data_IF_400154424683
#
_entry.id   IF_400154424683
#
_cell.length_a   1.000
_cell.length_b   1.000
_cell.length_c   1.000
_cell.angle_alpha   90.00
_cell.angle_beta   90.00
_cell.angle_gamma   90.00
#
_symmetry.space_group_name_H-M   'P 1'
#
loop_
_entity.id
_entity.type
_entity.pdbx_description
1 polymer ?
#
# COMPACT_ATOMS: atom_id res chain seq x y z
N UNK A 1 12.04 -9.98 -14.06
CA UNK A 1 13.13 -9.81 -12.92
C UNK A 1 11.72 -9.28 -12.02
N UNK A 2 11.69 -9.59 -10.53
CA UNK A 2 10.56 -9.00 -9.36
C UNK A 2 11.48 -7.69 -9.35
N UNK A 3 10.22 -6.31 -9.05
CA UNK A 3 10.62 -5.03 -8.28
C UNK A 3 11.66 -5.06 -7.44
N UNK A 4 11.68 -6.31 -6.66
CA UNK A 4 12.23 -6.48 -5.51
C UNK A 4 14.28 -6.78 -5.83
N UNK A 5 14.54 -7.28 -6.88
CA UNK A 5 15.88 -7.47 -7.21
C UNK A 5 16.84 -6.13 -7.39
N UNK A 6 15.87 -5.03 -8.53
CA UNK A 6 16.54 -3.70 -8.81
C UNK A 6 16.39 -2.97 -7.27
N UNK A 7 15.91 -3.04 -6.37
CA UNK A 7 15.95 -2.08 -5.43
C UNK A 7 16.90 -2.69 -4.37
N UNK A 8 16.24 -4.15 -3.80
CA UNK A 8 17.03 -5.24 -3.10
C UNK A 8 18.54 -5.03 -3.43
N UNK A 9 18.81 -5.04 -4.66
CA UNK A 9 20.62 -5.74 -5.17
C UNK A 9 21.42 -4.36 -4.14
N UNK A 10 20.45 -2.99 -4.14
CA UNK A 10 21.83 -1.85 -3.60
C UNK A 10 21.57 -2.08 -2.21
N UNK A 11 22.83 -1.60 -1.46
CA UNK A 11 22.86 -1.37 -0.17
C UNK A 11 22.11 -0.82 0.61
N UNK A 12 22.28 -0.76 2.27
CA UNK A 12 21.01 -0.52 2.96
C UNK A 12 20.97 1.41 2.99
N UNK A 13 22.30 1.85 3.08
CA UNK A 13 23.31 3.19 2.94
C UNK A 13 23.33 3.30 1.45
N UNK A 14 22.93 2.65 0.00
CA UNK A 14 22.62 3.48 -1.05
C UNK A 14 20.59 4.10 -1.21
N UNK A 15 20.45 2.86 -0.27
CA UNK A 15 18.61 2.78 -0.13
C UNK A 15 18.27 4.21 0.56
N UNK A 16 18.86 4.39 1.89
CA UNK A 16 18.76 6.06 2.24
C UNK A 16 18.96 6.86 1.80
N UNK A 17 20.27 7.08 0.80
CA UNK A 17 20.65 7.94 0.31
C UNK A 17 19.46 8.30 -1.13
N UNK A 18 19.37 7.73 -1.56
CA UNK A 18 18.40 7.38 -2.88
C UNK A 18 17.16 7.98 -2.54
N UNK A 19 16.79 7.72 -1.22
CA UNK A 19 15.29 8.10 -0.87
C UNK A 19 15.47 9.71 -0.60
N UNK A 20 16.49 9.98 0.11
CA UNK A 20 17.09 11.81 0.43
C UNK A 20 17.08 12.48 -1.12
N UNK A 21 18.11 12.05 -1.80
CA UNK A 21 18.00 12.92 -3.38
C UNK A 21 16.48 12.95 -4.36
N UNK A 22 16.01 12.15 -4.10
CA UNK A 22 14.83 11.65 -5.16
C UNK A 22 13.13 12.66 -3.84
N UNK A 23 13.63 12.76 -2.76
CA UNK A 23 12.63 13.01 -2.39
C UNK A 23 13.09 14.67 -1.38
N UNK A 24 12.63 15.74 -1.68
CA UNK A 24 13.47 16.49 -1.15
C UNK A 24 12.37 16.77 0.53
N UNK A 25 11.35 16.12 0.76
CA UNK A 25 10.94 15.89 2.19
C UNK A 25 11.33 14.57 2.59
N UNK A 26 11.85 13.55 2.14
CA UNK A 26 11.83 12.48 2.38
C UNK A 26 13.58 12.60 3.32
N UNK A 27 13.97 11.77 4.36
CA UNK A 27 14.91 11.72 4.85
C UNK A 27 14.98 9.95 5.76
N UNK A 28 15.70 9.27 5.09
CA UNK A 28 15.83 7.61 6.13
C UNK A 28 16.53 8.22 6.71
N UNK A 29 16.47 7.81 8.60
CA UNK A 29 17.30 7.61 9.03
C UNK A 29 18.35 6.13 9.46
N UNK A 30 17.83 4.67 8.98
CA UNK A 30 17.97 3.92 8.69
C UNK A 30 16.99 3.27 7.80
N UNK A 31 17.74 1.94 6.86
CA UNK A 31 17.58 0.50 6.34
C UNK A 31 18.10 -0.48 6.78
N UNK A 32 16.77 -1.31 7.09
CA UNK A 32 17.03 -2.77 7.14
C UNK A 32 16.13 -3.88 6.75
N UNK A 33 17.65 -4.63 6.00
CA UNK A 33 17.08 -5.68 4.53
C UNK A 33 16.92 -6.91 5.77
N UNK A 34 15.74 -7.24 5.04
CA UNK A 34 15.94 -9.21 6.10
C UNK A 34 16.18 -10.38 5.04
N UNK A 35 17.25 -11.04 5.94
CA UNK A 35 18.12 -11.78 5.17
C UNK A 35 17.65 -12.85 4.57
N UNK A 36 16.48 -12.96 4.57
CA UNK A 36 15.57 -14.45 4.42
C UNK A 36 14.23 -13.57 3.36
N UNK A 37 14.14 -12.21 3.18
CA UNK A 37 12.98 -12.05 2.37
C UNK A 37 13.58 -10.97 1.46
N UNK A 38 12.62 -10.36 0.40
CA UNK A 38 13.13 -9.35 -0.11
C UNK A 38 12.46 -7.97 0.08
N UNK A 39 12.56 -8.00 1.29
CA UNK A 39 11.60 -6.70 2.13
C UNK A 39 12.34 -5.98 2.91
N UNK A 40 12.68 -4.49 2.69
CA UNK A 40 13.06 -3.45 3.17
C UNK A 40 12.54 -2.78 4.82
N UNK A 41 13.07 -2.23 5.45
CA UNK A 41 12.34 -2.00 6.19
C UNK A 41 13.08 -0.48 6.26
N UNK A 42 12.51 0.89 5.68
CA UNK A 42 12.81 2.37 5.98
C UNK A 42 12.23 3.09 7.17
N UNK A 43 13.66 3.33 7.50
CA UNK A 43 12.98 4.32 9.12
C UNK A 43 13.08 5.62 8.84
N UNK A 44 12.46 6.27 8.57
CA UNK A 44 12.11 8.36 7.96
C UNK A 44 12.38 8.65 9.53
N UNK A 45 13.45 10.33 9.35
CA UNK A 45 13.43 10.83 10.44
C UNK A 45 12.43 11.21 10.91
N UNK A 46 11.11 11.55 10.47
CA UNK A 46 9.63 11.82 10.90
C UNK A 46 9.01 10.79 10.18
N UNK A 47 8.05 10.86 11.41
CA UNK A 47 6.34 10.37 11.33
C UNK A 47 5.72 10.70 10.23
N UNK A 48 5.66 12.23 9.94
CA UNK A 48 4.87 12.55 8.66
C UNK A 48 5.60 12.47 7.25
N UNK A 49 6.97 12.34 6.83
CA UNK A 49 7.31 11.51 5.92
C UNK A 49 7.11 10.09 5.38
N UNK A 50 6.98 9.26 6.52
CA UNK A 50 6.01 7.89 6.53
C UNK A 50 4.87 8.19 5.85
N UNK A 51 4.27 8.83 6.67
CA UNK A 51 2.51 8.98 5.76
C UNK A 51 2.21 9.60 4.38
N UNK A 52 3.70 10.66 4.42
CA UNK A 52 3.72 11.18 3.03
C UNK A 52 4.28 10.64 2.18
N UNK A 53 4.90 9.42 2.48
CA UNK A 53 5.84 7.83 1.24
C UNK A 53 4.26 6.65 0.95
N UNK A 54 3.17 6.43 2.12
CA UNK A 54 2.53 5.61 2.24
C UNK A 54 1.12 6.93 1.05
N UNK A 55 1.17 7.99 0.68
CA UNK A 55 0.38 8.33 0.13
C UNK A 55 0.92 8.55 -1.74
N UNK A 56 2.08 9.05 -1.56
CA UNK A 56 2.65 9.31 -3.06
C UNK A 56 3.18 8.64 -3.34
N UNK A 57 4.18 7.21 -2.98
CA UNK A 57 4.68 6.16 -2.99
C UNK A 57 6.34 6.60 -3.00
N UNK A 58 7.31 5.83 -3.28
CA UNK A 58 8.53 5.74 -3.33
C UNK A 58 9.53 5.90 -4.45
N UNK A 59 9.77 7.05 -5.44
CA UNK A 59 10.88 6.67 -6.34
C UNK A 59 12.36 6.39 -5.81
N UNK A 60 12.77 5.13 -6.24
CA UNK A 60 14.04 4.25 -5.74
C UNK A 60 14.50 3.94 -6.92
N UNK A 61 15.78 4.18 -7.66
CA UNK A 61 16.83 4.13 -8.67
C UNK A 61 15.91 3.27 -9.69
N UNK A 62 15.24 4.62 -10.50
CA UNK A 62 14.18 4.52 -11.67
C UNK A 62 12.85 3.57 -11.64
N UNK A 63 12.55 3.28 -10.70
CA UNK A 63 11.17 2.70 -10.41
C UNK A 63 10.79 3.15 -9.01
N UNK A 64 8.98 3.71 -9.34
CA UNK A 64 8.48 4.02 -8.83
C UNK A 64 7.64 2.66 -7.62
N UNK A 65 8.08 2.68 -5.96
CA UNK A 65 7.17 1.56 -5.24
C UNK A 65 5.80 2.44 -4.75
N UNK A 66 4.62 2.38 -5.19
CA UNK A 66 3.80 3.03 -4.98
C UNK A 66 2.99 2.76 -3.56
N UNK A 67 2.36 3.54 -3.12
CA UNK A 67 2.07 3.46 -1.65
C UNK A 67 1.19 2.29 -1.33
N UNK A 68 0.60 1.59 -1.83
CA UNK A 68 -0.34 0.18 -1.20
C UNK A 68 0.29 -0.67 -1.33
N UNK A 69 1.96 -0.78 -1.64
CA UNK A 69 2.80 -1.65 -1.61
C UNK A 69 3.68 -1.38 -0.51
N UNK A 70 3.53 -0.36 0.06
CA UNK A 70 4.40 -0.19 1.49
C UNK A 70 3.35 -0.74 2.82
N UNK A 71 4.27 -0.45 3.86
CA UNK A 71 3.15 -1.02 4.97
C UNK A 71 3.60 -0.15 6.15
N UNK A 72 3.32 0.52 7.04
CA UNK A 72 3.70 1.46 7.95
C UNK A 72 3.69 0.13 9.11
N UNK A 73 4.14 -0.12 9.83
CA UNK A 73 4.81 -0.84 10.79
C UNK A 73 4.25 -0.45 12.15
N UNK A 74 2.90 -0.89 12.61
CA UNK A 74 2.28 -0.92 13.94
C UNK A 74 2.59 -2.00 14.49
N UNK A 75 3.11 -0.78 15.45
CA UNK A 75 3.69 -1.49 16.80
C UNK A 75 2.46 -2.05 17.65
N UNK A 76 1.58 -3.32 18.13
CA UNK A 76 1.03 -3.80 19.04
C UNK A 76 1.36 -3.97 20.48
N UNK A 77 1.43 -3.33 21.35
CA UNK A 77 2.20 -3.68 22.63
C UNK A 77 1.09 -4.76 23.11
N UNK A 78 1.30 -5.87 23.68
CA UNK A 78 1.02 -7.29 24.18
C UNK A 78 1.42 -6.82 25.37
N UNK A 79 0.49 -7.16 26.54
CA UNK A 79 0.67 -7.01 28.05
C UNK A 79 1.10 -8.25 28.16
N UNK A 80 2.42 -8.89 28.64
CA UNK A 80 2.72 -10.16 29.11
C UNK A 80 3.26 -9.92 30.86
N UNK A 81 2.64 -10.75 31.58
CA UNK A 81 3.30 -10.73 33.05
C UNK A 81 5.05 -11.23 33.27
N UNK A 82 5.76 -10.39 33.52
CA UNK A 82 7.24 -11.09 33.63
C UNK A 82 7.95 -11.79 34.54
N UNK A 83 6.67 -12.24 35.54
CA UNK A 83 6.93 -13.48 36.24
C UNK A 83 6.43 -14.85 35.95
N UNK A 84 5.32 -14.15 35.74
CA UNK A 84 4.33 -16.28 34.43
C UNK A 84 4.68 -15.99 33.48
N UNK A 85 5.31 -14.99 32.52
CA UNK A 85 4.95 -15.10 31.05
C UNK A 85 3.91 -15.16 30.41
N UNK A 86 2.48 -15.20 30.96
CA UNK A 86 1.77 -15.23 30.18
C UNK A 86 1.23 -13.93 29.98
N UNK A 87 0.71 -14.21 28.35
CA UNK A 87 0.15 -13.04 27.41
C UNK A 87 -1.16 -12.71 27.89
N UNK A 88 -1.66 -11.30 27.83
CA UNK A 88 -3.05 -10.75 27.91
C UNK A 88 -4.26 -11.25 29.19
N UNK A 89 -3.41 -11.81 30.46
CA UNK A 89 -3.92 -12.08 31.41
C UNK A 89 -3.53 -11.24 32.48
N UNK A 90 -2.53 -10.31 32.89
CA UNK A 90 -2.40 -9.77 34.20
C UNK A 90 -1.22 -8.68 33.15
N UNK A 91 -1.30 -7.63 33.89
CA UNK A 91 0.64 -6.80 33.80
C UNK A 91 1.60 -7.38 35.42
N UNK A 92 2.38 -7.26 34.98
CA UNK A 92 3.48 -7.40 36.19
C UNK A 92 3.03 -7.20 37.75
N UNK A 93 2.63 -5.25 37.19
CA UNK A 93 2.39 -5.08 38.84
C UNK A 93 0.76 -5.78 39.24
N UNK A 94 0.13 -6.13 38.83
CA UNK A 94 -0.92 -7.02 39.17
C UNK A 94 -1.26 -8.46 39.39
N UNK A 95 0.02 -9.17 39.02
CA UNK A 95 0.77 -10.70 39.07
C UNK A 95 -0.20 -11.05 40.69
N UNK A 96 -0.74 -12.22 40.45
CA UNK A 96 -1.22 -12.37 42.04
C UNK A 96 -0.12 -13.31 43.13
N UNK A 97 0.97 -13.44 42.09
CA UNK A 97 2.23 -14.15 43.02
C UNK A 97 2.81 -12.94 44.24
N UNK A 98 3.51 -13.57 44.97
CA UNK A 98 4.24 -13.48 45.88
C UNK A 98 5.71 -12.36 45.09
N UNK A 99 6.32 -11.23 45.66
CA UNK A 99 7.18 -10.74 44.93
C UNK A 99 8.68 -11.52 45.36
N UNK A 100 9.23 -12.54 43.95
CA UNK A 100 10.06 -13.81 44.23
C UNK A 100 9.85 -14.73 43.15
N UNK A 101 8.65 -14.75 42.87
CA UNK A 101 8.00 -15.93 42.43
C UNK A 101 7.99 -15.62 40.66
N UNK A 102 9.08 -16.15 40.46
CA UNK A 102 8.99 -16.77 38.66
C UNK A 102 8.55 -17.85 38.09
N UNK A 103 8.36 -18.11 37.03
CA UNK A 103 8.02 -19.11 35.75
C UNK A 103 9.32 -19.11 34.86
N UNK A 104 10.18 -20.29 34.84
CA UNK A 104 10.98 -19.96 33.57
C UNK A 104 10.55 -19.57 32.14
N UNK A 105 10.96 -18.83 30.91
CA UNK A 105 10.02 -18.43 29.86
C UNK A 105 10.46 -20.17 29.07
N UNK A 106 11.26 -20.33 28.94
CA UNK A 106 11.72 -21.15 28.42
C UNK A 106 11.29 -22.97 28.73
N UNK A 107 11.18 -23.32 29.72
CA UNK A 107 10.87 -24.27 30.46
C UNK A 107 9.07 -24.84 30.90
N UNK A 108 9.16 -23.43 31.47
CA UNK A 108 7.77 -23.16 32.46
C UNK A 108 8.10 -23.76 33.76
N UNK A 109 9.14 -24.11 34.21
CA UNK A 109 10.19 -24.36 35.83
C UNK A 109 9.56 -23.46 36.94
N UNK A 110 9.14 -23.31 37.94
CA UNK A 110 9.12 -22.01 39.00
C UNK A 110 10.67 -22.60 39.65
N UNK A 111 11.37 -23.44 39.75
CA UNK A 111 12.65 -23.56 40.43
C UNK A 111 14.03 -22.41 39.68
N UNK A 112 13.54 -21.99 38.74
CA UNK A 112 14.71 -21.11 37.88
C UNK A 112 14.17 -19.93 37.30
N UNK A 113 14.91 -19.18 36.68
CA UNK A 113 15.24 -17.90 35.67
C UNK A 113 15.22 -18.69 34.24
N UNK A 114 14.86 -17.91 33.36
CA UNK A 114 15.13 -18.35 32.36
C UNK A 114 16.97 -18.32 31.76
N UNK A 115 17.14 -17.24 32.79
CA UNK A 115 19.04 -16.92 32.69
C UNK A 115 19.27 -17.94 33.00
N UNK A 116 19.25 -19.24 34.05
CA UNK A 116 19.80 -20.28 34.84
C UNK A 116 19.21 -21.67 33.98
N UNK A 117 18.63 -21.48 33.21
CA UNK A 117 17.75 -22.51 32.50
C UNK A 117 18.61 -23.36 31.76
N UNK A 118 18.62 -24.20 32.01
CA UNK A 118 20.20 -25.59 31.13
C UNK A 118 19.13 -26.37 30.32
N UNK A 119 17.49 -26.42 30.47
CA UNK A 119 16.78 -27.49 29.80
C UNK A 119 16.92 -26.95 28.16
N UNK A 120 17.08 -28.32 27.54
CA UNK A 120 17.05 -28.06 26.18
C UNK A 120 15.53 -28.09 25.23
N UNK A 121 14.99 -28.98 26.12
CA UNK A 121 13.34 -29.03 25.46
C UNK A 121 12.81 -27.60 26.25
N UNK A 122 12.03 -26.97 25.05
CA UNK A 122 11.10 -25.70 25.48
C UNK A 122 9.47 -26.05 25.76
N UNK A 123 9.23 -25.51 26.57
CA UNK A 123 7.94 -25.12 26.80
C UNK A 123 7.09 -24.01 27.14
N UNK A 124 6.49 -24.23 26.38
CA UNK A 124 5.65 -22.82 26.71
C UNK A 124 4.13 -22.72 27.47
N UNK A 125 4.57 -21.93 28.37
CA UNK A 125 3.52 -21.78 29.17
C UNK A 125 1.80 -21.46 29.11
N UNK A 126 1.53 -20.46 27.76
CA UNK A 126 0.58 -20.20 26.96
C UNK A 126 -0.27 -20.83 26.13
N UNK A 127 0.49 -22.09 25.69
CA UNK A 127 -0.19 -22.89 25.23
C UNK A 127 0.33 -24.49 24.90
N UNK A 128 1.31 -24.94 25.87
CA UNK A 128 1.89 -26.19 25.72
C UNK A 128 3.24 -26.74 24.73
N UNK A 129 2.84 -25.68 23.94
CA UNK A 129 4.00 -26.18 22.68
C UNK A 129 5.36 -26.42 22.99
N UNK A 130 6.26 -26.93 22.18
CA UNK A 130 7.65 -27.19 22.01
C UNK A 130 8.70 -25.68 22.05
N UNK A 131 8.20 -24.88 22.74
CA UNK A 131 9.41 -23.27 22.31
C UNK A 131 8.71 -22.58 23.55
N UNK A 132 9.78 -21.33 23.36
CA UNK A 132 9.68 -20.34 24.58
C UNK A 132 8.41 -19.56 24.98
N UNK A 133 7.74 -19.32 25.80
CA UNK A 133 6.37 -18.07 26.60
C UNK A 133 6.79 -17.12 25.79
N UNK A 134 7.76 -16.93 24.72
CA UNK A 134 8.36 -15.28 24.64
C UNK A 134 8.06 -15.82 22.60
N UNK A 135 8.23 -16.96 22.14
CA UNK A 135 8.01 -17.29 20.62
C UNK A 135 6.90 -16.55 19.98
N UNK A 136 7.17 -15.61 18.97
CA UNK A 136 6.58 -15.17 18.38
C UNK A 136 5.43 -15.83 17.32
N UNK A 137 6.16 -17.17 17.38
CA UNK A 137 5.36 -17.86 16.31
C UNK A 137 3.84 -19.07 16.99
N UNK A 138 4.10 -18.61 18.55
CA UNK A 138 3.21 -19.21 19.46
C UNK A 138 1.37 -18.94 19.07
N UNK A 139 0.68 -19.70 19.22
CA UNK A 139 -0.73 -19.90 18.96
C UNK A 139 -1.49 -18.33 19.50
N UNK A 140 -1.22 -18.93 20.67
CA UNK A 140 -2.12 -17.54 21.57
C UNK A 140 -1.61 -16.15 21.19
N UNK A 141 -0.35 -16.31 21.47
CA UNK A 141 0.05 -14.85 21.03
C UNK A 141 0.02 -14.56 19.51
N UNK A 142 -0.17 -15.05 18.71
CA UNK A 142 -0.58 -14.32 17.33
C UNK A 142 -2.19 -14.22 17.75
N UNK A 143 -2.67 -15.11 18.36
CA UNK A 143 -4.28 -14.68 18.29
C UNK A 143 -4.32 -13.52 19.14
N UNK A 144 -3.63 -13.43 20.68
CA UNK A 144 -3.54 -12.12 20.98
C UNK A 144 -3.36 -10.72 20.15
N UNK A 145 -2.22 -10.61 19.34
CA UNK A 145 -1.87 -9.84 18.14
C UNK A 145 -3.07 -9.49 17.35
N UNK A 146 -3.57 -10.60 16.98
CA UNK A 146 -4.84 -10.80 15.97
C UNK A 146 -5.75 -9.76 16.40
N UNK A 147 -5.95 -10.51 17.77
CA UNK A 147 -7.59 -9.39 18.60
C UNK A 147 -7.09 -8.27 18.94
N UNK A 148 -6.24 -7.62 18.80
CA UNK A 148 -5.77 -6.33 19.05
C UNK A 148 -5.71 -5.52 18.13
N UNK A 149 -4.84 -6.16 17.18
CA UNK A 149 -4.59 -5.51 15.94
C UNK A 149 -6.35 -4.98 15.64
N UNK A 150 -7.38 -6.15 15.22
CA UNK A 150 -8.48 -5.88 15.13
C UNK A 150 -9.38 -5.18 15.78
N UNK A 151 -9.25 -4.89 17.18
CA UNK A 151 -9.52 -4.27 18.04
C UNK A 151 -9.21 -2.74 17.46
N UNK A 152 -8.20 -2.15 17.47
CA UNK A 152 -7.19 -0.60 17.06
C UNK A 152 -8.26 -0.60 15.34
N UNK A 153 -7.82 -1.55 14.44
CA UNK A 153 -8.44 -1.40 13.77
C UNK A 153 -9.94 -1.09 13.29
N UNK A 154 -11.05 -1.57 14.26
CA UNK A 154 -12.09 -0.98 14.21
C UNK A 154 -12.37 0.13 15.37
N UNK A 155 -11.57 0.88 16.37
CA UNK A 155 -11.43 2.01 16.53
C UNK A 155 -10.79 3.30 16.04
N UNK A 156 -10.04 2.48 14.87
CA UNK A 156 -10.11 4.00 13.55
C UNK A 156 -11.00 3.46 12.51
N UNK A 157 -11.67 3.11 11.98
CA UNK A 157 -12.88 2.62 11.56
C UNK A 157 -13.99 3.74 12.46
N UNK A 158 -14.17 5.13 12.69
CA UNK A 158 -15.35 5.70 13.43
C UNK A 158 -16.93 4.79 13.20
N UNK A 159 -17.53 4.40 13.75
CA UNK A 159 -18.29 3.59 13.17
C UNK A 159 -19.65 4.30 13.12
N UNK A 160 -19.83 6.01 13.30
CA UNK A 160 -20.89 6.50 12.61
C UNK A 160 -20.44 7.86 11.99
N UNK A 161 -19.85 7.71 11.14
CA UNK A 161 -19.55 9.06 9.98
C UNK A 161 -19.70 8.25 8.66
N UNK A 162 -20.35 7.99 8.19
CA UNK A 162 -20.52 7.76 6.77
C UNK A 162 -19.66 9.24 5.81
N UNK A 163 -18.98 8.74 4.87
CA UNK A 163 -18.16 9.82 4.26
C UNK A 163 -19.11 11.09 3.88
N UNK A 164 -20.84 10.53 3.91
CA UNK A 164 -21.59 12.11 3.43
C UNK A 164 -21.58 12.83 4.59
N UNK A 165 -21.47 11.88 5.63
CA UNK A 165 -21.79 12.72 7.14
C UNK A 165 -20.73 13.48 7.38
N UNK A 166 -19.43 13.26 7.08
CA UNK A 166 -18.51 14.04 7.29
C UNK A 166 -17.84 14.85 6.66
N UNK A 167 -18.94 14.94 5.02
CA UNK A 167 -18.40 15.58 4.11
C UNK A 167 -19.77 17.17 5.03
N UNK A 168 -21.10 16.74 5.44
CA UNK A 168 -22.07 17.79 5.76
C UNK A 168 -20.81 18.74 7.03
N UNK A 169 -20.83 17.76 7.81
CA UNK A 169 -20.10 18.43 9.07
C UNK A 169 -18.54 19.09 8.85
N UNK A 170 -18.25 19.26 7.62
CA UNK A 170 -17.20 19.84 6.87
C UNK A 170 -17.58 21.20 6.46
N UNK A 171 -18.59 21.54 6.22
CA UNK A 171 -18.99 23.08 5.84
C UNK A 171 -18.80 24.26 7.39
N UNK A 172 -17.98 25.07 7.05
CA UNK A 172 -18.21 26.34 7.82
C UNK A 172 -19.25 27.23 6.71
N UNK A 173 -20.74 27.27 7.69
CA UNK A 173 -21.87 28.30 6.34
C UNK A 173 -21.85 28.76 5.53
N UNK A 174 -21.83 27.89 4.43
CA UNK A 174 -22.04 28.23 3.19
C UNK A 174 -23.36 27.23 2.29
N UNK A 175 -24.30 28.21 2.26
CA UNK A 175 -25.45 27.63 1.41
C UNK A 175 -25.02 26.36 0.33
N UNK A 176 -26.08 24.81 0.26
CA UNK A 176 -25.85 24.16 -0.26
C UNK A 176 -26.08 24.63 -2.07
N UNK A 177 -25.04 24.50 -2.79
CA UNK A 177 -24.28 24.84 -4.24
C UNK A 177 -24.93 23.33 -3.90
N UNK A 178 -26.12 23.26 -4.22
CA UNK A 178 -27.07 21.80 -5.48
C UNK A 178 -25.88 22.36 -6.59
N UNK A 179 -24.83 21.16 -6.80
CA UNK A 179 -24.28 20.90 -8.15
C UNK A 179 -24.57 19.92 -9.05
N UNK A 180 -24.93 20.46 -10.05
CA UNK A 180 -25.89 20.22 -11.46
C UNK A 180 -24.96 19.41 -12.22
N UNK A 181 -24.96 18.07 -12.11
CA UNK A 181 -24.00 16.74 -12.38
C UNK A 181 -23.56 17.46 -13.69
N UNK A 182 -24.33 18.09 -14.56
CA UNK A 182 -23.94 18.68 -15.68
C UNK A 182 -22.56 19.56 -15.87
N UNK A 183 -22.67 20.33 -14.49
CA UNK A 183 -21.62 21.06 -14.60
C UNK A 183 -20.47 20.47 -14.12
N UNK A 184 -20.87 19.87 -13.13
CA UNK A 184 -19.13 18.95 -12.48
C UNK A 184 -18.35 17.89 -13.80
N UNK A 185 -19.01 17.33 -15.49
CA UNK A 185 -18.73 17.24 -15.85
C UNK A 185 -17.93 17.68 -17.00
N UNK A 186 -18.58 19.34 -17.09
CA UNK A 186 -17.90 20.23 -18.14
C UNK A 186 -17.22 20.60 -17.52
N UNK A 187 -16.58 20.86 -16.13
CA UNK A 187 -15.36 21.12 -15.35
C UNK A 187 -14.06 20.73 -15.70
N UNK A 188 -14.60 18.85 -15.83
CA UNK A 188 -13.91 17.98 -15.92
C UNK A 188 -13.42 18.04 -17.27
N UNK A 189 -14.03 18.48 -18.11
CA UNK A 189 -13.47 18.55 -19.71
C UNK A 189 -12.97 19.99 -19.79
N UNK A 190 -13.24 20.79 -19.02
CA UNK A 190 -12.22 22.05 -19.13
C UNK A 190 -10.96 21.89 -18.99
N UNK A 191 -10.72 20.76 -17.64
CA UNK A 191 -9.30 20.66 -17.15
C UNK A 191 -8.50 19.99 -17.94
N UNK A 192 -9.44 19.07 -18.68
CA UNK A 192 -8.44 17.76 -19.81
C UNK A 192 -7.91 18.80 -20.63
N UNK A 193 -8.87 19.53 -21.44
CA UNK A 193 -8.72 20.50 -22.98
C UNK A 193 -7.55 21.69 -21.97
N UNK A 194 -7.58 22.17 -21.36
CA UNK A 194 -6.60 23.13 -21.51
C UNK A 194 -4.86 22.36 -20.83
N UNK A 195 -5.23 20.56 -20.02
CA UNK A 195 -4.13 20.17 -20.25
C UNK A 195 -3.95 19.74 -22.01
N UNK A 196 -3.87 19.77 -22.63
CA UNK A 196 -3.52 18.87 -23.69
C UNK A 196 -3.64 20.11 -24.61
N UNK A 197 -3.74 21.04 -24.64
CA UNK A 197 -3.78 22.57 -24.84
C UNK A 197 -1.90 23.27 -24.51
N UNK A 198 -2.19 23.05 -23.36
CA UNK A 198 -0.41 23.21 -22.12
C UNK A 198 0.26 22.38 -22.53
N UNK A 199 0.26 21.11 -23.16
CA UNK A 199 0.96 20.04 -23.55
C UNK A 199 1.86 20.53 -25.09
N UNK A 200 1.08 21.18 -25.54
CA UNK A 200 1.47 21.62 -27.28
C UNK A 200 1.97 23.13 -26.91
N UNK A 201 1.49 24.05 -26.01
CA UNK A 201 2.07 25.58 -25.65
C UNK A 201 2.07 24.98 -24.22
N UNK A 202 3.77 25.00 -23.58
CA UNK A 202 3.60 25.37 -22.36
C UNK A 202 3.57 26.68 -21.82
N UNK A 203 3.22 26.56 -20.37
CA UNK A 203 2.55 28.17 -20.32
C UNK A 203 1.24 28.50 -20.69
N UNK A 204 0.39 28.37 -21.24
CA UNK A 204 -1.00 28.27 -21.59
C UNK A 204 -2.15 27.90 -20.73
N UNK A 205 -1.87 26.96 -19.78
CA UNK A 205 -2.87 26.27 -19.19
C UNK A 205 -4.17 27.14 -18.67
N UNK A 206 -3.58 28.38 -17.72
CA UNK A 206 -4.04 28.64 -16.62
C UNK A 206 -5.30 29.29 -17.75
N UNK A 207 -4.87 30.41 -19.14
CA UNK A 207 -5.65 30.94 -20.29
C UNK A 207 -6.44 29.98 -21.12
N UNK A 208 -6.39 28.91 -21.00
CA UNK A 208 -6.95 27.95 -21.86
C UNK A 208 -7.97 27.40 -20.66
N UNK A 209 -7.49 26.75 -19.77
CA UNK A 209 -8.92 26.89 -18.59
C UNK A 209 -9.76 28.04 -18.69
N UNK A 210 -9.19 28.91 -18.14
CA UNK A 210 -10.08 30.39 -17.58
C UNK A 210 -10.63 30.52 -19.21
N UNK A 211 -10.55 30.38 -20.63
CA UNK A 211 -11.85 30.15 -21.55
C UNK A 211 -12.76 29.44 -21.69
N UNK A 212 -11.96 28.15 -21.46
CA UNK A 212 -13.21 26.88 -21.57
C UNK A 212 -14.10 27.04 -20.32
N UNK A 213 -13.60 27.64 -19.11
CA UNK A 213 -14.49 27.37 -17.98
C UNK A 213 -15.48 28.72 -18.30
N UNK A 214 -15.37 29.81 -19.23
CA UNK A 214 -16.24 31.10 -19.52
C UNK A 214 -17.35 30.40 -20.28
N UNK A 215 -16.39 29.65 -21.69
CA UNK A 215 -17.27 29.29 -22.39
C UNK A 215 -18.27 28.34 -22.08
N UNK A 216 -18.41 27.44 -20.89
CA UNK A 216 -19.08 26.63 -20.28
C UNK A 216 -19.93 27.63 -19.08
N UNK A 217 -20.15 28.74 -19.22
CA UNK A 217 -20.49 29.79 -18.70
C UNK A 217 -20.35 29.01 -16.93
N UNK A 218 -19.21 28.65 -16.30
CA UNK A 218 -18.73 28.16 -15.65
C UNK A 218 -17.60 29.10 -14.79
N UNK A 219 -17.26 29.72 -13.27
CA UNK A 219 -16.83 30.77 -12.95
C UNK A 219 -15.28 29.83 -13.10
N UNK A 220 -14.61 31.36 -13.29
CA UNK A 220 -13.16 31.12 -13.74
C UNK A 220 -12.43 30.34 -12.25
N UNK A 221 -11.20 29.52 -12.15
CA UNK A 221 -10.79 28.87 -11.36
C UNK A 221 -9.05 29.47 -11.32
N UNK A 222 -9.07 30.47 -10.13
CA UNK A 222 -7.08 30.91 -10.34
C UNK A 222 -6.42 29.34 -9.39
N UNK A 223 -5.40 28.68 -10.63
CA UNK A 223 -4.93 27.36 -9.80
C UNK A 223 -3.36 28.13 -9.38
N UNK A 224 -2.23 28.06 -8.19
CA UNK A 224 -1.53 28.39 -7.89
C UNK A 224 -0.10 27.96 -8.81
N UNK A 225 0.53 28.97 -9.39
CA UNK A 225 1.41 28.85 -10.32
C UNK A 225 3.05 28.24 -9.42
N UNK A 226 3.85 27.97 -9.84
CA UNK A 226 3.34 26.59 -10.68
C UNK A 226 2.79 25.27 -10.56
N UNK A 227 1.78 25.26 -11.66
CA UNK A 227 1.13 24.08 -11.12
C UNK A 227 1.74 22.88 -10.71
N UNK A 228 1.29 22.53 -9.69
CA UNK A 228 1.51 21.07 -8.47
C UNK A 228 1.22 19.79 -9.55
N UNK A 229 0.63 19.65 -10.60
CA UNK A 229 0.22 18.37 -11.14
C UNK A 229 0.95 17.58 -11.93
N UNK A 230 1.66 17.20 -11.81
CA UNK A 230 2.27 16.07 -13.02
C UNK A 230 1.54 15.06 -13.02
N UNK A 231 0.51 14.78 -13.93
CA UNK A 231 -0.27 13.53 -14.38
C UNK A 231 1.14 12.86 -14.94
N UNK A 232 1.15 11.07 -14.54
CA UNK A 232 2.14 10.17 -15.42
C UNK A 232 1.54 10.59 -16.59
N UNK A 233 2.68 10.40 -17.69
CA UNK A 233 2.31 10.51 -19.01
C UNK A 233 1.51 9.19 -19.26
N UNK A 234 1.43 8.02 -18.73
CA UNK A 234 0.42 6.94 -19.09
C UNK A 234 -0.95 7.31 -19.13
N UNK A 235 -1.51 8.58 -18.63
CA UNK A 235 -2.77 8.79 -18.25
C UNK A 235 -3.26 9.69 -19.54
N UNK A 236 -2.20 10.52 -20.11
CA UNK A 236 -2.04 11.09 -20.77
C UNK A 236 -1.79 10.36 -22.24
N UNK A 237 -1.45 9.71 -22.69
CA UNK A 237 -1.73 8.60 -23.59
C UNK A 237 -2.25 7.84 -23.70
N UNK A 238 -2.98 7.17 -22.86
CA UNK A 238 -3.96 6.38 -22.83
C UNK A 238 -5.42 7.28 -23.48
N UNK A 239 -5.44 8.93 -23.16
CA UNK A 239 -6.66 8.93 -23.57
C UNK A 239 -6.47 10.13 -25.01
N UNK A 240 -4.97 10.25 -25.45
CA UNK A 240 -4.49 11.03 -26.47
C UNK A 240 -4.97 9.28 -27.58
N UNK A 241 -4.59 8.37 -27.13
CA UNK A 241 -4.63 7.10 -27.78
C UNK A 241 -6.08 6.53 -28.15
N UNK A 242 -7.35 6.83 -26.48
CA UNK A 242 -8.41 6.85 -26.60
C UNK A 242 -9.19 7.63 -27.67
N UNK A 243 -8.57 9.07 -28.32
CA UNK A 243 -9.34 9.77 -28.84
C UNK A 243 -9.10 9.92 -30.33
N UNK A 244 -7.40 8.99 -30.58
CA UNK A 244 -6.78 9.20 -32.23
C UNK A 244 -7.56 7.61 -32.97
N UNK A 245 -7.96 6.53 -31.38
CA UNK A 245 -8.79 5.31 -32.13
C UNK A 245 -10.15 5.95 -32.81
N UNK A 246 -11.02 6.81 -32.25
CA UNK A 246 -12.42 7.03 -32.57
C UNK A 246 -12.13 7.93 -34.15
N UNK A 247 -11.24 8.55 -34.51
CA UNK A 247 -10.55 9.33 -35.70
C UNK A 247 -10.07 8.03 -36.98
N UNK A 248 -9.19 7.08 -36.81
CA UNK A 248 -8.65 6.06 -37.20
C UNK A 248 -9.16 4.72 -37.82
N UNK A 249 -11.21 4.96 -37.55
CA UNK A 249 -11.61 3.81 -38.52
C UNK A 249 -11.57 4.11 -39.76
N UNK A 250 -10.15 3.08 -40.27
CA UNK A 250 -10.10 3.18 -41.82
C UNK A 250 -8.89 2.67 -42.25
N UNK A 251 -7.85 1.57 -41.93
CA UNK A 251 -7.14 1.08 -43.05
C UNK A 251 -6.80 -0.43 -41.81
N UNK A 252 -6.47 -0.86 -42.27
CA UNK A 252 -5.94 -2.33 -41.86
C UNK A 252 -4.86 -2.90 -42.36
N UNK A 253 -3.55 -3.06 -41.95
CA UNK A 253 -2.74 -3.77 -42.46
C UNK A 253 -1.95 -4.69 -41.38
N UNK A 254 -1.66 -6.35 -41.50
CA UNK A 254 -1.00 -6.63 -41.02
C UNK A 254 1.01 -6.83 -40.93
N UNK A 255 1.24 -7.40 -40.28
CA UNK A 255 2.63 -7.82 -40.37
C UNK A 255 3.17 -8.75 -39.00
N UNK A 256 3.29 -9.58 -39.10
CA UNK A 256 4.12 -10.73 -37.68
C UNK A 256 5.59 -10.60 -38.08
N UNK A 257 6.26 -10.86 -36.42
CA UNK A 257 7.63 -11.44 -36.79
C UNK A 257 8.24 -11.60 -35.15
N UNK A 258 8.89 -13.15 -35.14
CA UNK A 258 8.97 -13.67 -33.83
C UNK A 258 10.43 -13.61 -33.53
N UNK A 259 10.83 -14.08 -32.04
CA UNK A 259 11.73 -14.63 -31.68
C UNK A 259 13.37 -14.38 -31.07
N UNK A 260 13.68 -13.98 -30.23
CA UNK A 260 14.70 -14.73 -29.71
C UNK A 260 15.48 -14.42 -28.12
N UNK A 261 16.20 -15.54 -27.86
CA UNK A 261 16.65 -15.68 -26.53
C UNK A 261 17.85 -15.47 -25.51
N UNK A 262 18.13 -15.80 -24.49
CA UNK A 262 19.70 -15.75 -23.65
C UNK A 262 19.59 -15.43 -22.55
N UNK A 263 19.47 -16.04 -21.57
CA UNK A 263 20.79 -17.61 -21.14
C UNK A 263 21.96 -16.41 -19.86
N UNK A 264 21.77 -16.85 -18.96
CA UNK A 264 22.52 -17.27 -17.31
C UNK A 264 23.59 -16.05 -17.22
N UNK A 265 23.56 -15.68 -15.83
CA UNK A 265 25.03 -16.26 -14.51
C UNK A 265 24.69 -15.87 -13.24
N UNK A 266 24.96 -17.08 -12.46
CA UNK A 266 24.49 -17.08 -11.42
C UNK A 266 26.07 -16.60 -10.47
N UNK A 267 25.83 -15.47 -9.57
CA UNK A 267 27.60 -15.65 -8.81
C UNK A 267 27.01 -15.24 -7.25
N UNK A 268 28.06 -16.31 -6.45
CA UNK A 268 27.38 -16.08 -5.49
C UNK A 268 28.92 -15.72 -4.31
N UNK A 269 28.57 -14.52 -3.57
CA UNK A 269 29.71 -14.09 -3.23
C UNK A 269 29.19 -14.13 -1.42
N UNK A 270 29.42 -14.35 -0.03
CA UNK A 270 29.02 -14.15 1.21
C UNK A 270 30.11 -13.39 1.78
N UNK A 271 29.94 -12.58 3.11
CA UNK A 271 30.60 -11.95 4.21
C UNK A 271 29.97 -11.61 5.07
N UNK A 272 29.89 -11.28 6.33
CA UNK A 272 29.99 -11.63 7.52
C UNK A 272 29.93 -9.89 8.17
N UNK A 273 28.51 -9.62 8.27
CA UNK A 273 28.38 -8.26 9.06
C UNK A 273 28.51 -7.97 10.33
N UNK A 274 29.41 -7.14 10.44
CA UNK A 274 29.97 -6.54 11.74
C UNK A 274 28.71 -5.90 12.58
N UNK A 275 28.20 -6.07 14.17
CA UNK A 275 27.45 -5.42 14.68
C UNK A 275 27.26 -4.41 14.73
N UNK A 276 26.48 -3.33 14.43
CA UNK A 276 26.92 -1.52 15.01
C UNK A 276 27.12 -2.02 16.24
N UNK A 277 27.10 -0.72 16.85
CA UNK A 277 27.51 -0.34 18.49
C UNK A 277 26.27 0.35 19.02
N UNK A 278 25.46 -0.30 20.38
CA UNK A 278 24.21 -0.37 21.20
C UNK A 278 24.11 1.13 21.03
N UNK A 279 22.89 1.64 20.90
CA UNK A 279 22.11 2.56 21.14
C UNK A 279 21.88 2.82 22.62
N UNK A 280 21.94 3.54 23.28
CA UNK A 280 21.29 4.16 24.97
C UNK A 280 19.51 3.31 25.02
N UNK A 281 19.21 2.88 25.57
CA UNK A 281 17.95 2.45 25.59
C UNK A 281 17.12 3.71 26.27
N UNK A 282 15.87 3.71 25.69
CA UNK A 282 15.24 4.94 26.15
C UNK A 282 14.38 4.58 27.59
N UNK A 283 14.73 6.10 28.45
CA UNK A 283 14.34 5.78 30.24
C UNK A 283 12.93 5.91 30.49
N UNK A 284 11.86 6.25 29.81
CA UNK A 284 10.76 6.25 29.74
C UNK A 284 9.92 5.89 28.58
N UNK A 285 8.44 5.73 29.02
CA UNK A 285 7.58 4.71 28.38
C UNK A 285 7.24 5.68 27.49
N UNK A 286 7.13 7.27 27.54
CA UNK A 286 6.80 8.35 26.69
C UNK A 286 7.97 8.31 25.86
N UNK A 287 9.22 8.46 25.88
CA UNK A 287 9.97 8.38 24.50
C UNK A 287 9.91 7.19 24.02
N UNK A 288 9.70 5.84 24.19
CA UNK A 288 9.98 4.37 23.84
C UNK A 288 8.62 4.66 23.21
N UNK A 289 7.37 5.14 23.63
CA UNK A 289 6.40 5.15 22.42
C UNK A 289 6.14 6.94 21.43
N UNK A 290 7.15 7.81 21.65
CA UNK A 290 7.22 8.35 20.81
C UNK A 290 7.92 7.92 19.48
N UNK A 291 9.01 7.11 19.90
CA UNK A 291 10.34 6.51 19.45
C UNK A 291 9.78 5.30 18.70
N UNK A 292 8.34 4.65 18.89
CA UNK A 292 7.81 3.61 17.70
C UNK A 292 7.05 4.34 17.30
N UNK A 293 6.44 5.08 17.39
CA UNK A 293 5.05 5.67 16.61
C UNK A 293 5.41 5.86 15.15
N UNK A 294 5.22 5.29 14.07
CA UNK A 294 4.83 5.57 12.89
C UNK A 294 5.87 5.70 11.98
N UNK A 295 7.33 6.12 12.23
CA UNK A 295 8.50 6.10 11.67
C UNK A 295 8.99 5.07 10.69
N UNK A 296 8.39 3.96 10.69
CA UNK A 296 9.14 3.01 9.89
C UNK A 296 8.13 2.28 8.74
N UNK A 297 8.34 2.07 7.93
CA UNK A 297 7.75 1.69 6.82
C UNK A 297 8.12 -0.08 6.47
N UNK A 298 7.51 -0.62 6.22
CA UNK A 298 7.96 -1.90 5.46
C UNK A 298 7.64 -1.80 3.72
N UNK A 299 8.50 -2.56 3.36
CA UNK A 299 8.40 -2.48 1.64
C UNK A 299 8.18 -4.03 1.28
N UNK A 300 6.98 -4.37 0.77
CA UNK A 300 6.86 -5.51 0.39
C UNK A 300 5.99 -6.18 -0.49
N UNK A 301 6.33 -6.55 -1.33
CA UNK A 301 5.93 -7.28 -2.85
C UNK A 301 5.32 -8.27 -2.91
N UNK A 302 4.14 -8.45 -1.48
CA UNK A 302 3.18 -9.52 -1.53
C UNK A 302 1.51 -8.63 -2.26
N UNK A 303 1.70 -9.40 -3.22
CA UNK A 303 0.92 -8.90 -4.08
C UNK A 303 -0.81 -9.88 -3.54
N UNK A 304 -1.69 -8.80 -2.75
CA UNK A 304 -2.40 -9.53 -2.53
C UNK A 304 -3.00 -10.73 -2.50
N UNK A 305 -3.23 -11.57 -2.48
CA UNK A 305 -4.09 -12.99 -2.62
C UNK A 305 -5.45 -12.65 -2.89
N UNK A 306 -5.81 -11.46 -2.78
CA UNK A 306 -7.61 -11.08 -3.17
C UNK A 306 -7.74 -9.77 -4.33
N UNK A 307 -6.67 -9.72 -4.91
CA UNK A 307 -6.34 -8.44 -5.84
C UNK A 307 -7.08 -9.04 -7.09
N UNK A 308 -7.26 -10.32 -7.82
CA UNK A 308 -8.29 -11.19 -8.17
C UNK A 308 -9.51 -11.55 -7.77
N UNK A 309 -10.09 -11.13 -6.93
CA UNK A 309 -10.86 -11.77 -6.35
C UNK A 309 -11.65 -9.81 -6.23
N UNK A 310 -10.74 -9.16 -5.95
CA UNK A 310 -11.68 -7.64 -6.45
C UNK A 310 -11.74 -7.27 -7.26
N UNK A 311 -11.23 -7.73 -8.40
CA UNK A 311 -11.49 -7.93 -9.59
C UNK A 311 -12.52 -8.61 -10.27
N UNK A 312 -12.52 -9.98 -9.68
CA UNK A 312 -13.30 -10.59 -10.13
C UNK A 312 -14.92 -10.42 -9.78
N UNK A 313 -14.89 -9.79 -8.34
CA UNK A 313 -16.25 -9.10 -8.16
C UNK A 313 -16.55 -7.78 -8.44
N UNK A 314 -16.02 -6.94 -8.59
CA UNK A 314 -15.97 -5.94 -9.28
C UNK A 314 -16.57 -6.34 -10.98
N UNK A 315 -15.57 -7.21 -11.47
CA UNK A 315 -16.44 -8.00 -12.80
C UNK A 315 -17.66 -8.27 -12.51
N UNK A 316 -17.86 -9.27 -11.64
CA UNK A 316 -19.45 -9.73 -11.60
C UNK A 316 -20.37 -9.13 -10.94
N UNK A 317 -20.30 -7.83 -10.26
CA UNK A 317 -21.26 -6.98 -9.90
C UNK A 317 -21.49 -5.63 -10.99
N UNK A 318 -20.57 -5.55 -12.03
CA UNK A 318 -20.87 -4.94 -13.35
C UNK A 318 -21.57 -6.21 -14.34
N UNK A 319 -21.29 -7.25 -14.65
CA UNK A 319 -21.88 -8.11 -14.90
C UNK A 319 -22.98 -8.29 -14.72
N UNK A 320 -23.49 -8.31 -13.46
CA UNK A 320 -24.78 -8.09 -12.65
C UNK A 320 -25.81 -7.17 -13.57
N UNK A 321 -25.34 -6.02 -14.35
CA UNK A 321 -25.74 -4.96 -14.56
C UNK A 321 -26.22 -4.52 -16.11
N UNK A 322 -26.16 -5.79 -16.96
CA UNK A 322 -25.43 -6.15 -18.23
C UNK A 322 -26.95 -6.13 -18.50
N UNK A 323 -27.67 -4.95 -19.00
CA UNK A 323 -28.80 -4.45 -19.44
C UNK A 323 -28.50 -3.17 -20.56
N UNK A 324 -27.26 -3.24 -20.70
CA UNK A 324 -26.49 -1.97 -21.53
C UNK A 324 -25.02 -2.22 -22.19
N UNK A 325 -25.05 -3.12 -22.58
CA UNK A 325 -23.94 -3.79 -23.99
C UNK A 325 -24.28 -4.57 -24.71
N UNK A 326 -23.77 -3.96 -25.73
CA UNK A 326 -24.01 -4.82 -27.15
C UNK A 326 -23.04 -6.02 -27.34
N UNK A 327 -23.61 -7.54 -27.05
CA UNK A 327 -22.76 -8.34 -27.51
C UNK A 327 -22.62 -8.60 -29.12
N UNK A 328 -21.54 -8.46 -29.34
CA UNK A 328 -21.20 -8.60 -31.30
C UNK A 328 -22.45 -9.61 -31.82
N UNK A 329 -22.56 -10.56 -31.05
CA UNK A 329 -23.36 -11.43 -31.71
C UNK A 329 -24.79 -12.32 -30.68
N UNK A 330 -25.98 -13.12 -30.74
CA UNK A 330 -25.91 -14.01 -29.75
C UNK A 330 -25.72 -15.16 -29.57
N UNK A 331 -24.47 -15.78 -30.50
CA UNK A 331 -23.98 -16.76 -29.91
C UNK A 331 -22.55 -16.03 -28.88
N UNK A 332 -22.13 -15.28 -28.81
CA UNK A 332 -20.82 -14.63 -27.60
C UNK A 332 -22.21 -14.39 -26.71
N UNK A 333 -23.10 -13.94 -26.64
CA UNK A 333 -23.92 -14.05 -24.73
C UNK A 333 -23.85 -15.69 -24.54
N UNK A 334 -24.07 -16.45 -25.54
CA UNK A 334 -24.68 -18.03 -24.91
C UNK A 334 -23.58 -18.50 -24.76
N UNK A 335 -22.34 -18.00 -25.33
CA UNK A 335 -20.82 -18.74 -25.06
C UNK A 335 -20.84 -18.12 -23.87
N UNK A 336 -20.61 -16.49 -23.71
CA UNK A 336 -20.27 -15.67 -22.50
C UNK A 336 -21.29 -16.47 -21.03
N UNK A 337 -22.65 -16.70 -21.21
CA UNK A 337 -23.53 -16.78 -19.83
C UNK A 337 -22.67 -19.04 -19.67
N UNK A 338 -21.85 -19.35 -20.27
CA UNK A 338 -21.61 -20.91 -19.82
C UNK A 338 -20.26 -20.71 -19.40
N UNK A 339 -19.71 -19.98 -19.74
CA UNK A 339 -18.06 -19.92 -18.80
C UNK A 339 -17.31 -18.22 -18.99
N UNK A 340 -18.12 -17.70 -18.02
CA UNK A 340 -17.45 -16.16 -17.75
C UNK A 340 -16.36 -16.16 -17.52
N UNK A 341 -15.25 -16.75 -17.08
CA UNK A 341 -14.07 -16.68 -17.30
C UNK A 341 -13.25 -16.72 -18.63
N UNK A 342 -13.69 -16.93 -19.67
CA UNK A 342 -13.36 -17.42 -20.98
C UNK A 342 -13.67 -16.16 -21.67
N UNK A 343 -14.43 -15.08 -21.76
CA UNK A 343 -14.60 -13.99 -22.09
C UNK A 343 -13.31 -12.89 -21.51
N UNK A 344 -13.12 -13.05 -20.02
CA UNK A 344 -12.31 -12.19 -19.58
C UNK A 344 -10.77 -12.67 -19.86
N UNK A 345 -10.88 -13.74 -20.23
CA UNK A 345 -9.54 -14.25 -20.79
C UNK A 345 -9.20 -13.47 -22.54
N UNK A 346 -10.04 -13.58 -23.39
CA UNK A 346 -10.21 -13.18 -24.98
C UNK A 346 -10.15 -11.82 -25.09
N UNK A 347 -11.42 -11.40 -23.98
CA UNK A 347 -11.18 -9.62 -23.82
C UNK A 347 -9.54 -9.60 -23.58
N UNK A 348 -8.84 -9.75 -22.64
CA UNK A 348 -7.45 -9.62 -21.84
C UNK A 348 -6.84 -9.88 -23.33
N UNK A 349 -7.43 -10.60 -24.54
CA UNK A 349 -6.49 -10.76 -25.68
C UNK A 349 -6.32 -10.14 -26.56
N UNK A 350 -7.55 -8.74 -26.39
CA UNK A 350 -7.92 -8.52 -27.26
C UNK A 350 -9.11 -8.87 -28.68
N UNK A 351 -9.43 -9.99 -28.12
CA UNK A 351 -10.79 -10.87 -29.26
C UNK A 351 -11.99 -10.43 -29.27
N UNK A 352 -12.54 -9.12 -28.40
CA UNK A 352 -13.46 -8.30 -28.12
C UNK A 352 -13.47 -7.26 -28.42
N UNK A 353 -13.94 -6.38 -28.55
CA UNK A 353 -14.35 -5.00 -29.08
C UNK A 353 -15.69 -4.58 -28.19
N UNK A 354 -15.43 -4.35 -26.69
CA UNK A 354 -16.64 -3.87 -25.80
C UNK A 354 -16.85 -2.22 -26.05
N UNK A 355 -17.97 -2.05 -26.77
CA UNK A 355 -18.42 -0.56 -26.71
C UNK A 355 -19.76 -0.42 -25.91
N UNK A 356 -19.23 0.61 -25.43
CA UNK A 356 -20.70 1.28 -24.47
C UNK A 356 -21.26 2.44 -24.99
N UNK A 357 -22.40 1.56 -25.09
CA UNK A 357 -23.32 3.45 -25.60
C UNK A 357 -22.99 4.56 -25.13
#
# INVERSE_FOLDING_TARGET
MGLDELVYGHSAEEIAAEVGAQHKWAKAECVFKFPRSFTAKITFTDAQMARNALLEGLNLFQIHVPGHQMRQEVFIPLVTCNRYNVVEKHPTSSCPHPAGYMRCSECSSEEHSYRNCTTFTKKCLNCGGDHSATAMWCPVRKEALKKKEEATRQARVRPNVSFAQATQQASPTADPVVTDPSKALARLMCLIHARIINASHPGSFQKTLSMSLAENGLPDVKLPTPSPLRVPEEIFQAVSEGIGKAITIGETDDSESEEDSHETKEVRFGFLAKHPKRRKLPTTGTELNQLLRNKSLILSHTSPPQAEQIILDHVKDNLASLHSWILPSSKDYEQAKNDPKQILRDALRGRYSLACE
#
